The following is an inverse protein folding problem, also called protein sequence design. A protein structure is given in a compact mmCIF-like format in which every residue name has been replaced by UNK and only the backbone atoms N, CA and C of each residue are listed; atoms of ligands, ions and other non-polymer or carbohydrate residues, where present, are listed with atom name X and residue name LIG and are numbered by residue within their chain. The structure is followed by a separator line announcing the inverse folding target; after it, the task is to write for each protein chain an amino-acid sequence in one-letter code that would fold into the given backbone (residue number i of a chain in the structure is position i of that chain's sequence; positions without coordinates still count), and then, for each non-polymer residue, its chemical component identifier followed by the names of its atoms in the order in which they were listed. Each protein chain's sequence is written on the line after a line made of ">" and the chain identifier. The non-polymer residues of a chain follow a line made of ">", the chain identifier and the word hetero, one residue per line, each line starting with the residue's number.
data_IF_928737513171
#
_entry.id   IF_928737513171
#
_cell.length_a   1.000
_cell.length_b   1.000
_cell.length_c   1.000
_cell.angle_alpha   90.00
_cell.angle_beta   90.00
_cell.angle_gamma   90.00
#
_symmetry.space_group_name_H-M   'P 1'
#
loop_
_entity.id
_entity.type
_entity.pdbx_description
1 polymer ?
#
# COMPACT_ATOMS: atom_id res chain seq x y z
N UNK A 1 -28.83 -16.82 16.73
CA UNK A 1 -27.51 -17.35 16.20
C UNK A 1 -26.52 -16.17 16.20
N UNK A 2 -25.89 -15.20 16.94
CA UNK A 2 -25.05 -14.01 16.15
C UNK A 2 -23.70 -15.11 15.08
N UNK A 3 -23.75 -15.33 14.14
CA UNK A 3 -22.63 -14.77 13.13
C UNK A 3 -21.93 -13.84 13.83
N UNK A 4 -20.64 -14.87 13.94
CA UNK A 4 -19.32 -13.35 14.01
C UNK A 4 -19.24 -12.86 13.33
N UNK A 5 -19.16 -11.23 13.18
CA UNK A 5 -18.95 -10.01 12.53
C UNK A 5 -17.46 -11.31 11.88
N UNK A 6 -17.81 -10.10 10.37
CA UNK A 6 -16.88 -10.92 9.01
C UNK A 6 -16.05 -9.60 10.06
N UNK A 7 -14.35 -10.40 10.20
CA UNK A 7 -13.49 -9.49 10.96
C UNK A 7 -12.39 -8.66 9.06
N UNK A 8 -12.07 -7.27 9.90
CA UNK A 8 -11.62 -6.44 8.74
C UNK A 8 -10.34 -7.05 8.41
N UNK A 9 -10.34 -7.31 6.95
CA UNK A 9 -8.66 -7.75 6.61
C UNK A 9 -7.98 -6.06 6.31
N UNK A 10 -6.82 -6.07 6.34
CA UNK A 10 -6.33 -4.70 6.55
C UNK A 10 -5.13 -4.97 5.56
N UNK A 11 -5.20 -4.42 4.15
CA UNK A 11 -4.26 -4.55 3.01
C UNK A 11 -3.35 -3.29 3.43
N UNK A 12 -1.74 -3.52 3.47
CA UNK A 12 -1.00 -2.52 3.49
C UNK A 12 -0.25 -2.19 1.82
N UNK A 13 -0.55 -1.70 1.42
CA UNK A 13 -0.11 -0.95 -0.38
C UNK A 13 0.90 -0.07 0.30
N UNK A 14 2.15 -0.49 -1.00
CA UNK A 14 2.79 0.48 -1.76
C UNK A 14 2.27 1.22 -2.68
N UNK A 15 3.08 2.02 -2.98
CA UNK A 15 3.10 3.28 -3.58
C UNK A 15 2.66 2.74 -5.35
N UNK A 16 3.84 1.23 -5.81
CA UNK A 16 3.67 0.53 -7.11
C UNK A 16 2.03 -0.09 -6.87
N UNK A 17 1.28 -0.47 -5.90
CA UNK A 17 0.24 -1.49 -6.16
C UNK A 17 -1.25 -0.32 -6.23
N UNK A 18 -1.02 1.13 -5.02
CA UNK A 18 -1.64 1.99 -4.57
C UNK A 18 -2.31 2.71 -5.70
N UNK A 19 -1.20 2.96 -6.81
CA UNK A 19 -1.46 3.94 -8.30
C UNK A 19 -2.51 3.06 -8.94
N UNK A 20 -2.34 1.93 -8.81
CA UNK A 20 -3.24 1.07 -10.01
C UNK A 20 -4.80 1.43 -9.62
N UNK A 21 -5.61 2.00 -8.52
CA UNK A 21 -6.43 2.54 -8.46
C UNK A 21 -6.75 4.14 -8.94
N UNK A 22 -5.91 4.59 -9.31
CA UNK A 22 -6.39 5.62 -10.02
C UNK A 22 -6.09 5.50 -11.30
N UNK A 23 -5.14 4.97 -11.74
CA UNK A 23 -4.36 5.12 -13.32
C UNK A 23 -4.41 3.67 -13.87
N UNK A 24 -5.30 3.41 -14.77
CA UNK A 24 -5.36 2.26 -15.71
C UNK A 24 -4.09 1.32 -16.09
N UNK A 25 -3.75 0.49 -15.02
CA UNK A 25 -2.94 -0.22 -15.37
C UNK A 25 -3.34 -2.09 -15.14
N UNK A 26 -2.40 -2.97 -15.31
CA UNK A 26 -2.53 -4.21 -15.00
C UNK A 26 -2.53 -4.09 -13.62
N UNK A 27 -4.17 -5.11 -13.01
CA UNK A 27 -4.21 -5.56 -11.96
C UNK A 27 -5.61 -4.50 -10.85
N UNK A 28 -5.31 -3.20 -11.92
CA UNK A 28 -6.43 -2.16 -11.29
C UNK A 28 -8.12 -2.57 -10.92
N UNK A 29 -8.10 -3.54 -11.48
CA UNK A 29 -9.88 -3.96 -11.00
C UNK A 29 -9.31 -4.58 -10.01
N UNK A 30 -8.44 -5.62 -9.82
CA UNK A 30 -8.40 -6.00 -8.39
C UNK A 30 -8.12 -4.89 -6.95
N UNK A 31 -7.18 -4.04 -7.44
CA UNK A 31 -7.20 -2.83 -6.31
C UNK A 31 -8.79 -2.49 -5.98
N UNK A 32 -9.35 -1.82 -6.97
CA UNK A 32 -10.22 -0.93 -6.84
C UNK A 32 -11.52 -2.38 -6.00
N UNK A 33 -11.81 -3.54 -6.72
CA UNK A 33 -12.23 -4.93 -6.07
C UNK A 33 -11.88 -4.37 -4.01
N UNK A 34 -10.61 -4.27 -4.09
CA UNK A 34 -10.19 -4.13 -2.96
C UNK A 34 -10.79 -3.42 -1.78
N UNK A 35 -10.67 -2.14 -2.81
CA UNK A 35 -10.88 -0.90 -1.70
C UNK A 35 -12.32 -0.56 -1.94
N UNK A 36 -12.95 -1.23 -2.48
CA UNK A 36 -14.71 -0.96 -2.70
C UNK A 36 -15.15 -1.88 -1.62
N UNK A 37 -14.64 -2.94 -0.76
CA UNK A 37 -15.00 -3.80 0.04
C UNK A 37 -14.95 -3.51 1.03
N UNK A 38 -16.41 -3.29 1.97
CA UNK A 38 -16.28 -2.65 3.51
C UNK A 38 -15.80 -3.83 4.38
N UNK A 39 -15.50 -4.68 4.21
CA UNK A 39 -14.55 -5.71 4.96
C UNK A 39 -13.31 -5.79 4.40
N UNK A 40 -12.51 -4.77 4.10
CA UNK A 40 -10.91 -4.64 3.31
C UNK A 40 -11.04 -2.96 3.85
N UNK A 41 -9.71 -3.19 4.56
CA UNK A 41 -9.09 -1.72 4.78
C UNK A 41 -8.22 -1.46 3.66
N UNK A 42 -7.46 -0.59 3.52
CA UNK A 42 -6.31 -0.34 2.76
C UNK A 42 -5.32 0.92 3.69
N UNK A 43 -3.73 0.39 4.28
CA UNK A 43 -3.27 1.18 4.84
C UNK A 43 -1.73 1.86 3.87
N UNK A 44 -1.38 2.30 3.98
CA UNK A 44 -0.13 2.92 3.36
C UNK A 44 0.64 3.87 4.05
N UNK A 45 2.24 3.65 4.27
CA UNK A 45 2.37 5.23 4.49
C UNK A 45 2.36 6.34 4.06
N UNK A 46 2.38 7.70 4.52
CA UNK A 46 2.34 8.85 4.88
C UNK A 46 2.92 9.38 3.41
N UNK A 47 4.31 8.71 3.24
CA UNK A 47 5.03 9.45 2.22
C UNK A 47 4.57 8.23 0.55
N UNK A 48 3.93 7.57 0.83
CA UNK A 48 3.40 6.69 -0.46
C UNK A 48 2.84 7.75 -1.20
N UNK A 49 1.96 8.53 -0.26
CA UNK A 49 1.19 9.64 -1.27
C UNK A 49 2.31 10.29 -2.31
N UNK A 50 3.13 10.78 -1.43
CA UNK A 50 3.79 11.66 -2.38
C UNK A 50 4.41 10.77 -3.06
N UNK A 51 4.94 9.85 -3.20
CA UNK A 51 5.13 8.89 -4.63
C UNK A 51 3.76 8.21 -5.47
N UNK A 52 3.00 8.68 -5.23
CA UNK A 52 1.48 8.59 -6.20
C UNK A 52 1.53 9.56 -7.08
N UNK A 53 1.37 10.89 -6.12
CA UNK A 53 1.45 11.80 -6.17
C UNK A 53 2.54 12.31 -7.36
N UNK A 54 3.79 11.66 -7.47
CA UNK A 54 4.95 11.91 -8.26
C UNK A 54 4.89 11.41 -9.35
N UNK A 55 4.19 9.84 -9.51
CA UNK A 55 3.83 8.88 -10.37
C UNK A 55 2.71 9.91 -11.32
N UNK A 56 1.53 9.96 -10.73
CA UNK A 56 0.84 10.72 -11.65
C UNK A 56 1.38 12.22 -12.64
N UNK A 57 2.37 13.23 -11.99
CA UNK A 57 3.15 14.11 -12.89
C UNK A 57 4.03 13.49 -13.49
N UNK A 58 4.84 12.39 -13.06
CA UNK A 58 5.48 11.55 -14.34
C UNK A 58 4.67 11.18 -15.56
N UNK A 59 3.64 10.74 -15.21
CA UNK A 59 2.46 10.14 -16.53
C UNK A 59 2.00 11.66 -17.35
N UNK A 60 1.16 12.47 -16.42
CA UNK A 60 1.57 13.86 -16.89
C UNK A 60 2.67 14.49 -18.01
N UNK A 61 3.75 14.36 -17.47
CA UNK A 61 4.54 14.77 -18.20
C UNK A 61 5.58 13.98 -19.74
N UNK A 62 5.01 12.75 -19.70
CA UNK A 62 5.32 11.80 -20.32
C UNK A 62 4.06 11.76 -21.11
N UNK A 63 2.87 12.40 -21.11
CA UNK A 63 2.17 12.44 -22.27
C UNK A 63 0.92 11.00 -22.05
N UNK A 64 1.10 10.46 -20.91
CA UNK A 64 0.78 9.12 -21.28
C UNK A 64 -0.75 9.15 -20.34
N UNK A 65 -1.18 10.51 -19.76
CA UNK A 65 -2.81 10.58 -19.06
C UNK A 65 -2.90 12.09 -19.52
N UNK A 66 -3.92 12.65 -19.61
CA UNK A 66 -4.54 14.30 -19.99
C UNK A 66 -4.45 15.15 -18.69
N UNK A 67 -4.12 16.56 -18.76
CA UNK A 67 -4.64 17.38 -17.68
C UNK A 67 -5.52 17.08 -17.35
N UNK A 68 -6.42 16.40 -17.37
CA UNK A 68 -8.04 16.59 -17.01
C UNK A 68 -7.76 15.14 -15.84
N UNK A 69 -7.38 13.98 -16.68
CA UNK A 69 -7.14 13.02 -15.78
C UNK A 69 -6.37 13.03 -14.75
N UNK A 70 -4.99 13.64 -15.13
CA UNK A 70 -4.30 14.29 -13.89
C UNK A 70 -4.50 14.71 -12.47
N UNK A 71 -5.46 16.07 -13.06
CA UNK A 71 -5.94 16.97 -11.98
C UNK A 71 -7.22 15.99 -11.47
N UNK A 72 -8.06 14.69 -11.79
CA UNK A 72 -9.17 14.28 -11.36
C UNK A 72 -8.94 13.15 -10.43
N UNK A 73 -7.05 12.64 -10.73
CA UNK A 73 -6.45 11.40 -10.23
C UNK A 73 -6.28 11.83 -8.55
N UNK A 74 -5.64 13.41 -8.74
CA UNK A 74 -5.14 13.98 -7.70
C UNK A 74 -6.33 14.10 -6.53
N UNK A 75 -7.27 14.79 -6.91
CA UNK A 75 -8.83 15.03 -6.01
C UNK A 75 -8.69 13.88 -5.45
N UNK A 76 -9.21 12.45 -6.20
CA UNK A 76 -9.52 11.46 -5.75
C UNK A 76 -8.83 11.08 -4.85
N UNK A 77 -7.34 11.15 -5.02
CA UNK A 77 -6.03 10.53 -4.02
C UNK A 77 -6.27 11.30 -2.32
N UNK A 78 -6.82 12.51 -2.76
CA UNK A 78 -6.59 13.64 -1.83
C UNK A 78 -8.29 13.59 -0.82
N UNK A 79 -8.92 12.99 -0.75
CA UNK A 79 -10.46 12.19 -0.73
C UNK A 79 -10.43 10.82 -0.03
N UNK A 80 -9.68 9.91 -0.81
CA UNK A 80 -9.64 8.73 -0.50
C UNK A 80 -8.86 8.95 0.83
N UNK A 81 -7.43 9.60 0.92
CA UNK A 81 -6.72 9.44 2.06
C UNK A 81 -7.25 10.14 3.25
N UNK A 82 -8.09 10.71 2.98
CA UNK A 82 -8.68 11.25 4.21
C UNK A 82 -9.62 10.88 4.94
N UNK A 83 -10.52 9.86 3.78
CA UNK A 83 -11.66 9.60 4.45
C UNK A 83 -11.62 7.89 4.49
N UNK A 84 -10.60 7.71 3.82
CA UNK A 84 -10.81 5.62 3.98
C UNK A 84 -9.50 5.23 4.46
N UNK A 85 -7.81 6.02 3.94
CA UNK A 85 -6.97 5.14 4.25
C UNK A 85 -6.45 5.06 5.82
N UNK A 86 -5.87 4.26 6.44
CA UNK A 86 -4.93 4.18 7.53
C UNK A 86 -3.92 4.61 7.18
N UNK A 87 -3.19 5.96 7.13
CA UNK A 87 -2.14 6.46 7.06
C UNK A 87 -1.30 6.09 8.26
N UNK A 88 -0.08 5.80 8.20
CA UNK A 88 1.19 5.33 8.59
C UNK A 88 2.09 6.17 8.30
N UNK A 89 2.39 6.66 9.80
CA UNK A 89 3.34 8.07 10.08
C UNK A 89 4.98 7.45 9.82
N UNK A 90 6.01 8.12 9.41
CA UNK A 90 7.21 7.81 8.88
C UNK A 90 7.78 8.37 10.32
N UNK A 91 8.13 7.88 11.50
CA UNK A 91 8.64 8.30 12.55
C UNK A 91 9.94 7.77 12.52
N UNK A 92 11.04 7.83 14.10
CA UNK A 92 12.48 7.49 14.03
C UNK A 92 12.14 5.85 14.55
N UNK A 93 11.02 5.45 14.89
CA UNK A 93 11.03 4.08 14.67
C UNK A 93 11.10 3.46 13.70
N UNK A 94 10.04 4.13 12.43
CA UNK A 94 10.04 3.67 11.49
C UNK A 94 11.31 3.14 10.43
N UNK A 95 12.20 4.58 10.62
CA UNK A 95 13.37 4.56 10.19
C UNK A 95 14.29 3.64 10.70
N UNK A 96 14.53 3.15 11.64
CA UNK A 96 15.57 2.31 12.70
C UNK A 96 15.09 1.49 12.24
N UNK A 97 14.08 0.63 11.82
CA UNK A 97 13.32 -0.80 11.43
C UNK A 97 14.16 -0.52 9.68
N UNK A 98 13.53 0.70 9.12
CA UNK A 98 13.98 0.33 7.82
C UNK A 98 15.00 0.39 7.25
N UNK A 99 16.04 0.92 8.22
CA UNK A 99 17.45 1.02 8.37
C UNK A 99 17.99 -0.42 8.49
N UNK A 100 17.91 -1.54 9.67
CA UNK A 100 18.13 -3.09 9.81
C UNK A 100 17.73 -3.84 8.60
N UNK A 101 16.53 -3.55 8.07
CA UNK A 101 15.89 -4.06 7.07
C UNK A 101 17.06 -4.06 5.46
N UNK A 102 17.12 -2.96 5.01
CA UNK A 102 18.45 -2.73 4.15
C UNK A 102 19.94 -3.51 4.22
N UNK A 103 20.00 -4.08 5.57
CA UNK A 103 21.25 -4.65 5.60
C UNK A 103 20.56 -6.24 5.65
N UNK A 104 19.37 -6.62 5.50
CA UNK A 104 19.20 -7.82 5.95
C UNK A 104 18.25 -8.13 4.53
N UNK A 105 17.73 -7.34 3.26
CA UNK A 105 17.35 -7.38 2.21
C UNK A 105 17.95 -6.65 1.46
N UNK A 106 17.64 -7.00 0.01
CA UNK A 106 18.64 -6.03 -0.66
C UNK A 106 17.30 -4.99 -1.53
N UNK A 107 16.87 -3.99 -0.96
CA UNK A 107 16.13 -3.09 -1.22
C UNK A 107 16.65 -1.55 -1.22
N UNK A 108 15.35 -0.63 -1.77
CA UNK A 108 15.93 0.82 -1.86
C UNK A 108 15.33 1.44 -0.55
N UNK A 109 15.83 2.63 -0.40
CA UNK A 109 15.34 3.30 0.82
C UNK A 109 13.95 3.21 1.10
N UNK A 110 13.19 3.74 -0.14
CA UNK A 110 11.43 3.71 0.40
C UNK A 110 10.97 2.34 0.55
N UNK A 111 11.39 1.49 -0.12
CA UNK A 111 11.04 -0.02 0.23
C UNK A 111 11.40 -0.59 1.15
N UNK A 112 12.12 -0.26 1.92
CA UNK A 112 12.71 -0.72 3.32
C UNK A 112 11.24 0.22 4.26
N UNK A 113 11.19 1.29 4.11
CA UNK A 113 10.52 2.07 4.62
C UNK A 113 8.79 1.57 4.83
N UNK A 114 8.49 1.27 3.63
CA UNK A 114 7.48 0.75 3.45
C UNK A 114 7.09 -0.52 4.28
N UNK A 115 8.15 -1.53 4.19
CA UNK A 115 8.26 -2.86 4.31
C UNK A 115 8.47 -2.36 6.32
N UNK A 116 8.85 -1.47 6.53
CA UNK A 116 8.86 -1.32 8.27
C UNK A 116 7.65 -0.59 8.50
N UNK A 117 7.14 0.11 8.02
CA UNK A 117 5.74 0.51 8.14
C UNK A 117 4.30 -0.68 8.47
N UNK A 118 4.60 -1.29 7.05
CA UNK A 118 3.62 -2.20 7.31
C UNK A 118 4.06 -3.33 8.54
N UNK A 119 5.13 -3.90 8.85
CA UNK A 119 5.60 -4.67 10.19
C UNK A 119 5.27 -4.47 11.00
N UNK A 120 5.35 -2.59 11.53
CA UNK A 120 5.15 -2.08 12.93
C UNK A 120 3.39 -2.24 12.99
N UNK A 121 2.66 -2.38 11.67
CA UNK A 121 1.38 -2.07 12.28
C UNK A 121 0.84 -3.64 12.13
N UNK A 122 1.75 -4.47 11.27
CA UNK A 122 1.15 -5.76 11.71
C UNK A 122 1.10 -6.49 13.39
N UNK A 123 2.28 -5.98 13.79
CA UNK A 123 2.16 -6.03 15.04
C UNK A 123 1.25 -5.65 15.60
N UNK A 124 1.15 -4.19 15.69
CA UNK A 124 0.14 -3.56 16.50
C UNK A 124 -1.43 -4.56 16.41
N UNK A 125 -1.72 -4.62 15.15
CA UNK A 125 -2.86 -5.36 14.89
C UNK A 125 -3.30 -7.01 15.46
N UNK A 126 -1.85 -7.89 15.51
CA UNK A 126 -1.54 -8.84 16.25
C UNK A 126 -1.95 -9.00 17.72
N UNK A 127 -0.93 -7.59 18.44
CA UNK A 127 -1.70 -8.05 19.57
C UNK A 127 -2.54 -7.36 20.08
N UNK A 128 -3.99 -6.84 18.96
CA UNK A 128 -5.17 -6.54 19.77
C UNK A 128 -5.58 -7.34 19.05
N UNK A 129 -5.60 -8.77 18.54
CA UNK A 129 -5.78 -10.06 18.46
C UNK A 129 -6.95 -10.04 16.49
N UNK A 130 -6.69 -8.42 16.16
CA UNK A 130 -6.87 -8.29 14.41
C UNK A 130 -6.01 -9.77 13.68
N UNK A 131 -6.85 -9.45 13.02
CA UNK A 131 -6.22 -10.36 11.89
C UNK A 131 -4.91 -9.64 11.04
N UNK A 132 -3.64 -10.55 11.47
CA UNK A 132 -2.47 -10.22 10.12
C UNK A 132 -2.61 -9.37 8.51
N UNK A 133 -2.01 -8.21 8.66
CA UNK A 133 -1.97 -8.00 7.42
C UNK A 133 -2.08 -8.52 6.16
N UNK A 134 -2.14 -8.25 5.01
CA UNK A 134 -1.35 -8.89 4.16
C UNK A 134 -0.84 -7.48 2.77
N UNK A 135 0.50 -7.95 2.79
CA UNK A 135 1.27 -7.04 2.27
C UNK A 135 1.11 -6.77 0.60
N UNK A 136 0.66 -5.55 -0.11
CA UNK A 136 0.40 -5.34 -1.42
C UNK A 136 1.35 -4.69 -2.14
N UNK A 137 1.93 -5.59 -3.27
CA UNK A 137 3.25 -4.38 -3.99
C UNK A 137 2.85 -5.17 -5.41
N UNK A 138 3.67 -4.50 -6.29
CA UNK A 138 3.75 -4.74 -8.05
C UNK A 138 4.95 -5.28 -7.88
N UNK A 139 6.25 -4.60 -7.27
CA UNK A 139 7.65 -5.19 -6.79
C UNK A 139 7.75 -6.44 -6.32
N UNK A 140 8.12 -7.66 -6.84
CA UNK A 140 8.51 -8.98 -6.65
C UNK A 140 9.67 -9.18 -4.99
N UNK A 141 10.25 -8.15 -5.82
CA UNK A 141 11.33 -8.16 -4.78
C UNK A 141 11.21 -7.74 -2.79
N UNK A 142 10.47 -6.56 -3.60
CA UNK A 142 9.81 -6.03 -2.08
C UNK A 142 8.69 -7.14 -1.75
N UNK A 143 8.05 -7.78 -2.14
CA UNK A 143 7.16 -9.18 -1.95
C UNK A 143 8.04 -10.28 -1.68
N UNK A 144 9.05 -10.80 -1.79
CA UNK A 144 9.74 -11.67 -1.78
C UNK A 144 10.28 -11.49 -0.03
N UNK A 145 10.77 -10.01 0.03
CA UNK A 145 11.60 -9.60 1.03
C UNK A 145 10.27 -9.32 2.55
N UNK A 146 9.07 -8.89 1.76
CA UNK A 146 8.09 -9.02 3.00
C UNK A 146 7.62 -10.35 3.29
N UNK A 147 7.57 -11.45 2.59
CA UNK A 147 7.09 -12.91 2.66
C UNK A 147 8.33 -13.19 3.53
N UNK A 148 9.46 -12.87 3.64
CA UNK A 148 10.94 -13.43 4.34
C UNK A 148 11.08 -13.07 5.44
N UNK A 149 9.68 -11.99 6.32
CA UNK A 149 9.80 -11.03 7.31
C UNK A 149 8.33 -11.64 8.55
N UNK A 150 7.69 -12.25 7.24
CA UNK A 150 6.14 -13.55 7.52
C UNK A 150 5.08 -13.05 7.79
N UNK A 151 5.03 -11.65 6.70
CA UNK A 151 4.21 -11.38 5.81
C UNK A 151 3.16 -12.21 4.81
N UNK A 152 2.11 -12.15 4.71
CA UNK A 152 1.47 -12.95 3.82
C UNK A 152 1.14 -12.02 2.73
N UNK A 153 1.45 -11.94 1.37
CA UNK A 153 1.66 -11.47 0.12
C UNK A 153 1.14 -10.89 -0.78
N UNK A 154 0.78 -9.89 -1.44
CA UNK A 154 -0.51 -9.99 -2.77
C UNK A 154 0.17 -9.29 -4.07
N UNK A 155 -0.11 -9.49 -4.95
CA UNK A 155 0.51 -9.13 -6.48
C UNK A 155 -0.31 -8.25 -7.44
N UNK A 156 -1.14 -7.34 -7.36
CA UNK A 156 -1.89 -6.89 -8.13
C UNK A 156 -1.96 -7.43 -9.66
N UNK A 157 -1.09 -7.62 -9.80
CA UNK A 157 -0.58 -8.14 -11.42
C UNK A 157 -0.47 -9.47 -11.51
N UNK A 158 -0.96 -10.52 -10.41
CA UNK A 158 -1.03 -11.51 -10.98
C UNK A 158 -2.86 -12.08 -10.79
N UNK A 159 -3.51 -10.89 -10.74
CA UNK A 159 -5.46 -10.81 -11.36
C UNK A 159 -5.37 -9.68 -12.68
N UNK A 160 -5.35 -10.92 -13.15
CA UNK A 160 -5.86 -10.31 -14.83
C UNK A 160 -7.01 -10.25 -14.78
#
# INVERSE_FOLDING_TARGET
>A
MNQPAAQTVTGYFDSSALVKRYLVETGTLWVQTWCQNQNQTVAIAEIGLVEIAAAFAGKLRGAHITPVQYDSARADLAIDAQAEYVLVAVNRTVVDEAIELTSQHRLRGYDAVHLACALILNRALVARDLLPLVFVSADNDLLNAAAGEGLSTENPNSHI
#
